data_IF_726443969228
#
_entry.id   IF_726443969228
#
_cell.length_a   1.000
_cell.length_b   1.000
_cell.length_c   1.000
_cell.angle_alpha   90.00
_cell.angle_beta   90.00
_cell.angle_gamma   90.00
#
_symmetry.space_group_name_H-M   'P 1'
#
loop_
_entity.id
_entity.type
_entity.pdbx_description
1 polymer ?
#
# COMPACT_ATOMS: atom_id res chain seq x y z
N UNK A 1 -15.27 17.54 -9.73
CA UNK A 1 -16.11 17.89 -8.99
C UNK A 1 -15.56 17.57 -7.88
N UNK A 2 -14.86 18.72 -7.12
CA UNK A 2 -14.05 18.89 -5.75
C UNK A 2 -14.66 18.38 -4.59
N UNK A 3 -14.74 17.43 -3.85
CA UNK A 3 -15.37 16.99 -2.76
C UNK A 3 -14.93 17.74 -1.61
N UNK A 4 -15.32 18.25 -0.14
CA UNK A 4 -15.16 18.51 0.29
C UNK A 4 -14.64 17.37 1.36
N UNK A 5 -13.13 17.44 1.78
CA UNK A 5 -12.89 16.67 2.86
C UNK A 5 -14.01 15.64 3.72
N UNK A 6 -14.42 16.73 4.54
CA UNK A 6 -15.83 16.66 5.59
C UNK A 6 -16.53 15.48 4.70
N UNK A 7 -16.89 15.80 3.55
CA UNK A 7 -18.22 14.99 3.02
C UNK A 7 -17.89 13.76 2.63
N UNK A 8 -16.67 13.19 2.51
CA UNK A 8 -16.61 11.53 2.57
C UNK A 8 -16.55 10.81 3.89
N UNK A 9 -16.36 11.53 5.04
CA UNK A 9 -16.55 11.23 6.16
C UNK A 9 -18.33 11.11 6.98
N UNK A 10 -18.80 11.93 5.98
CA UNK A 10 -20.56 11.87 6.48
C UNK A 10 -20.61 12.41 7.46
N UNK A 11 -21.83 12.02 8.13
CA UNK A 11 -21.94 13.28 9.76
C UNK A 11 -20.16 13.32 10.64
N UNK A 12 -19.43 12.05 10.56
CA UNK A 12 -18.34 11.52 11.33
C UNK A 12 -17.47 13.00 11.20
N UNK A 13 -17.11 13.47 9.96
CA UNK A 13 -16.51 14.44 9.55
C UNK A 13 -14.56 13.61 9.76
N UNK A 14 -14.06 14.46 9.01
CA UNK A 14 -12.57 14.16 9.36
C UNK A 14 -11.98 14.42 10.87
N UNK A 15 -11.89 15.44 11.34
CA UNK A 15 -11.60 15.32 12.86
C UNK A 15 -11.64 14.06 13.76
N UNK A 16 -12.98 13.75 13.72
CA UNK A 16 -13.57 12.30 14.64
C UNK A 16 -13.08 11.24 13.91
N UNK A 17 -13.18 11.00 12.43
CA UNK A 17 -11.97 10.45 11.89
C UNK A 17 -10.87 10.16 12.23
N UNK A 18 -10.14 11.05 12.13
CA UNK A 18 -8.35 10.86 12.80
C UNK A 18 -8.36 10.55 14.23
N UNK A 19 -9.45 11.09 15.19
CA UNK A 19 -9.60 10.67 16.28
C UNK A 19 -9.85 9.43 17.05
N UNK A 20 -10.99 9.23 16.24
CA UNK A 20 -11.27 7.33 16.91
C UNK A 20 -10.89 6.11 16.23
N UNK A 21 -10.85 6.06 14.42
CA UNK A 21 -10.82 5.32 13.55
C UNK A 21 -9.50 4.59 12.55
N UNK A 22 -8.97 6.14 12.85
CA UNK A 22 -7.27 6.25 12.06
C UNK A 22 -6.35 5.43 12.84
N UNK A 23 -5.57 3.87 12.30
CA UNK A 23 -5.22 2.68 12.94
C UNK A 23 -5.46 2.10 13.54
N UNK A 24 -7.00 2.29 13.99
CA UNK A 24 -7.43 1.80 15.29
C UNK A 24 -8.50 0.94 15.26
N UNK A 25 -9.56 1.28 14.01
CA UNK A 25 -10.16 0.27 13.97
C UNK A 25 -11.15 0.46 12.79
N UNK A 26 -12.14 -0.13 12.02
CA UNK A 26 -12.46 -0.06 10.59
C UNK A 26 -13.78 1.06 10.72
N UNK A 27 -14.13 1.29 9.69
CA UNK A 27 -15.43 2.16 9.31
C UNK A 27 -15.85 1.93 8.24
N UNK A 28 -17.15 1.48 8.33
CA UNK A 28 -18.22 1.41 6.94
C UNK A 28 -18.53 3.06 6.94
N UNK A 29 -18.82 3.77 5.98
CA UNK A 29 -19.06 4.69 5.05
C UNK A 29 -19.73 4.44 3.90
N UNK A 30 -20.94 4.70 4.31
CA UNK A 30 -22.13 4.37 3.25
C UNK A 30 -22.42 5.67 2.74
N UNK A 31 -22.59 5.93 0.93
CA UNK A 31 -22.29 6.81 0.01
C UNK A 31 -21.56 7.86 0.72
N UNK A 32 -20.38 7.77 1.00
CA UNK A 32 -19.21 8.22 1.24
C UNK A 32 -18.87 9.45 -0.23
N UNK A 33 -19.30 8.86 -1.68
CA UNK A 33 -18.89 9.73 -2.64
C UNK A 33 -20.42 9.28 -3.45
N UNK A 34 -21.42 10.31 -3.11
CA UNK A 34 -23.00 9.86 -3.29
C UNK A 34 -23.05 9.52 -5.02
N UNK A 35 -23.56 8.64 -5.81
CA UNK A 35 -23.99 8.99 -7.15
C UNK A 35 -22.18 8.30 -7.87
N UNK A 36 -21.27 8.03 -7.12
CA UNK A 36 -19.96 7.60 -7.61
C UNK A 36 -19.85 6.93 -9.04
N UNK A 37 -19.59 6.85 -10.34
CA UNK A 37 -19.67 6.52 -11.36
C UNK A 37 -18.00 5.96 -11.22
N UNK A 38 -17.65 4.71 -12.04
CA UNK A 38 -16.58 4.01 -12.06
C UNK A 38 -15.22 5.28 -13.22
N UNK A 39 -14.59 5.63 -12.79
CA UNK A 39 -13.55 6.36 -13.51
C UNK A 39 -12.56 5.52 -14.76
N UNK A 40 -13.24 4.34 -14.48
CA UNK A 40 -12.39 3.60 -15.71
C UNK A 40 -13.26 2.51 -16.04
N UNK A 41 -13.61 2.26 -17.54
CA UNK A 41 -14.19 0.99 -17.96
C UNK A 41 -13.53 -0.36 -17.43
N UNK A 42 -14.39 -1.62 -17.32
CA UNK A 42 -13.60 -2.79 -16.88
C UNK A 42 -12.62 -3.14 -18.17
N UNK A 43 -12.76 -2.82 -19.15
CA UNK A 43 -11.93 -3.15 -20.60
C UNK A 43 -10.89 -2.39 -20.98
N UNK A 44 -11.00 -0.95 -20.77
CA UNK A 44 -9.77 -0.24 -20.01
C UNK A 44 -8.46 -0.78 -19.10
N UNK A 45 -9.07 -0.70 -17.95
CA UNK A 45 -8.38 -1.41 -16.81
C UNK A 45 -7.87 -2.77 -17.02
N UNK A 46 -8.51 -3.80 -18.16
CA UNK A 46 -8.25 -5.19 -18.43
C UNK A 46 -6.86 -4.74 -19.77
N UNK A 47 -7.25 -3.47 -20.67
CA UNK A 47 -5.78 -3.02 -21.68
C UNK A 47 -4.61 -2.49 -20.49
N UNK A 48 -5.15 -1.95 -19.44
CA UNK A 48 -3.53 -1.67 -18.99
C UNK A 48 -2.85 -3.03 -18.14
N UNK A 49 -3.18 -3.97 -17.99
CA UNK A 49 -2.61 -5.48 -17.39
C UNK A 49 -1.81 -5.90 -18.54
N UNK A 50 -2.24 -4.92 -19.72
CA UNK A 50 -1.15 -5.58 -20.68
C UNK A 50 -0.03 -5.27 -21.50
N UNK A 51 -0.14 -4.18 -20.32
CA UNK A 51 1.39 -3.09 -20.39
C UNK A 51 2.49 -3.35 -19.95
N UNK A 52 3.96 -3.50 -20.17
CA UNK A 52 4.81 -3.72 -19.31
C UNK A 52 5.34 -3.18 -18.38
N UNK A 53 4.66 -1.83 -18.73
CA UNK A 53 4.97 -0.74 -17.46
C UNK A 53 3.90 -0.70 -16.13
N UNK A 54 2.64 -1.41 -16.66
CA UNK A 54 1.54 -1.97 -15.68
C UNK A 54 2.10 -2.78 -14.60
N UNK A 55 1.83 -2.58 -13.19
CA UNK A 55 1.89 -3.62 -12.68
C UNK A 55 0.51 -4.77 -12.21
N UNK A 56 0.20 -5.46 -12.84
CA UNK A 56 -0.98 -6.38 -12.40
C UNK A 56 -0.69 -7.87 -12.23
N UNK A 57 -1.80 -8.30 -11.46
CA UNK A 57 -2.08 -10.10 -11.14
C UNK A 57 -3.50 -10.19 -11.49
N UNK A 58 -3.58 -11.61 -11.48
CA UNK A 58 -4.60 -12.02 -11.79
C UNK A 58 -4.80 -13.53 -10.32
N UNK A 59 -5.57 -12.87 -10.17
CA UNK A 59 -5.91 -14.39 -9.14
C UNK A 59 -7.19 -15.46 -9.62
N UNK A 60 -7.07 -16.65 -9.34
CA UNK A 60 -7.82 -17.78 -9.55
C UNK A 60 -8.27 -18.17 -8.58
N UNK A 61 -9.34 -18.28 -8.04
CA UNK A 61 -10.08 -18.91 -6.15
C UNK A 61 -9.94 -19.82 -6.15
N UNK A 62 -10.83 -20.39 -7.81
CA UNK A 62 -11.00 -21.96 -7.79
C UNK A 62 -10.08 -22.71 -9.02
N UNK A 63 -10.42 -24.11 -9.08
CA UNK A 63 -10.04 -24.48 -10.03
C UNK A 63 -8.88 -25.69 -9.58
N UNK A 64 -8.06 -26.33 -10.59
CA UNK A 64 -7.23 -27.54 -9.95
C UNK A 64 -5.70 -26.93 -9.22
N UNK A 65 -5.66 -25.82 -9.52
CA UNK A 65 -4.77 -24.86 -8.16
C UNK A 65 -5.61 -24.05 -7.63
N UNK A 66 -6.43 -24.10 -6.53
CA UNK A 66 -6.81 -23.11 -5.72
C UNK A 66 -6.15 -22.16 -5.26
N UNK A 67 -6.34 -20.80 -5.60
CA UNK A 67 -5.90 -19.72 -5.25
C UNK A 67 -4.56 -19.52 -6.14
N UNK A 68 -4.42 -19.75 -7.24
CA UNK A 68 -3.47 -19.23 -8.53
C UNK A 68 -2.83 -18.11 -8.56
N UNK A 69 -2.08 -17.52 -8.53
CA UNK A 69 -1.42 -16.32 -8.91
C UNK A 69 -0.91 -16.01 -10.16
N UNK A 70 -1.32 -15.17 -11.10
CA UNK A 70 -0.58 -14.91 -12.47
C UNK A 70 -0.16 -13.51 -12.39
N UNK A 71 0.96 -13.46 -12.81
CA UNK A 71 1.83 -11.94 -13.03
C UNK A 71 1.31 -11.58 -13.94
N UNK A 72 1.22 -9.99 -14.58
CA UNK A 72 1.18 -9.37 -15.78
C UNK A 72 2.73 -8.80 -16.05
N UNK A 73 3.18 -8.75 -17.29
CA UNK A 73 1.70 -8.21 -18.23
C UNK A 73 1.46 -9.17 -19.10
N UNK A 74 -0.25 -9.58 -19.07
CA UNK A 74 -0.85 -10.31 -20.00
C UNK A 74 -0.97 -10.56 -21.19
N UNK A 75 -0.84 -11.66 -21.96
CA UNK A 75 -1.33 -11.66 -23.71
C UNK A 75 -2.76 -11.19 -24.02
N UNK A 76 -3.31 -11.00 -24.78
CA UNK A 76 -4.09 -10.49 -25.61
C UNK A 76 -5.39 -11.11 -25.50
N UNK A 77 -5.03 -12.42 -25.39
CA UNK A 77 -5.67 -13.74 -25.29
C UNK A 77 -6.18 -14.34 -23.75
N UNK A 78 -5.65 -13.59 -23.04
CA UNK A 78 -5.58 -14.14 -21.07
C UNK A 78 -7.45 -14.29 -21.19
N UNK A 79 -7.55 -12.94 -21.06
CA UNK A 79 -9.23 -12.94 -20.56
C UNK A 79 -10.61 -13.96 -21.14
N UNK A 80 -9.64 -14.45 -22.28
CA UNK A 80 -10.63 -15.48 -23.59
C UNK A 80 -10.49 -17.07 -22.41
N UNK A 81 -9.49 -17.05 -21.87
CA UNK A 81 -9.21 -18.42 -21.09
C UNK A 81 -9.89 -18.45 -19.72
N UNK A 82 -9.63 -17.64 -19.19
CA UNK A 82 -10.62 -16.97 -17.65
C UNK A 82 -11.92 -17.95 -17.59
N UNK A 83 -12.27 -18.60 -16.57
CA UNK A 83 -13.59 -18.89 -16.37
C UNK A 83 -14.69 -17.68 -16.37
N UNK A 84 -15.66 -18.27 -16.08
CA UNK A 84 -16.86 -17.37 -16.01
C UNK A 84 -17.00 -16.68 -14.45
N UNK A 85 -16.35 -16.87 -13.85
CA UNK A 85 -16.48 -16.60 -12.33
C UNK A 85 -15.11 -16.95 -11.06
N UNK A 86 -15.43 -16.59 -9.81
CA UNK A 86 -14.30 -16.48 -8.96
C UNK A 86 -12.76 -16.51 -9.81
N UNK A 87 -12.10 -15.39 -10.14
CA UNK A 87 -11.16 -14.37 -10.21
C UNK A 87 -11.55 -12.86 -10.11
N UNK A 88 -10.39 -12.57 -9.79
CA UNK A 88 -10.32 -11.43 -9.59
C UNK A 88 -8.87 -10.65 -10.02
N UNK A 89 -8.86 -8.98 -11.17
CA UNK A 89 -7.55 -8.72 -11.96
C UNK A 89 -7.34 -7.70 -10.73
N UNK A 90 -6.03 -7.67 -10.65
CA UNK A 90 -5.59 -6.32 -9.89
C UNK A 90 -4.52 -5.55 -10.51
N UNK A 91 -4.70 -4.14 -10.76
CA UNK A 91 -3.99 -3.29 -11.50
C UNK A 91 -3.56 -2.23 -10.11
N UNK A 92 -2.29 -2.17 -10.19
CA UNK A 92 -1.79 -1.50 -9.32
C UNK A 92 -1.36 0.01 -9.64
N UNK A 93 -1.58 1.17 -9.04
CA UNK A 93 -1.27 2.47 -9.05
C UNK A 93 -1.99 3.21 -10.45
N UNK A 94 -3.18 2.96 -10.54
CA UNK A 94 -3.85 3.26 -11.66
C UNK A 94 -3.98 4.43 -11.90
N UNK A 95 -4.09 4.99 -10.67
CA UNK A 95 -3.56 7.02 -11.00
C UNK A 95 -2.50 7.38 -11.22
N UNK A 96 -1.57 6.49 -11.64
CA UNK A 96 -0.61 7.46 -12.17
C UNK A 96 -0.85 7.22 -14.11
N UNK A 97 -1.75 6.18 -14.35
CA UNK A 97 -2.19 6.12 -15.89
C UNK A 97 -3.49 6.75 -16.40
N UNK A 98 -4.57 7.18 -15.36
CA UNK A 98 -5.39 7.34 -15.71
C UNK A 98 -5.94 8.88 -14.57
N UNK A 99 -5.57 9.90 -15.28
CA UNK A 99 -6.22 11.24 -14.77
C UNK A 99 -7.09 11.25 -13.89
N UNK A 100 -8.44 10.81 -14.37
CA UNK A 100 -9.44 11.22 -13.23
C UNK A 100 -9.41 10.14 -12.09
N UNK A 101 -8.43 9.12 -11.41
CA UNK A 101 -8.37 8.17 -10.70
C UNK A 101 -7.46 9.19 -10.08
N UNK A 102 -5.89 9.88 -10.46
CA UNK A 102 -5.55 10.77 -9.57
C UNK A 102 -6.55 12.02 -9.18
N UNK A 103 -7.19 12.60 -10.01
CA UNK A 103 -8.05 13.59 -9.70
C UNK A 103 -8.71 12.96 -8.07
N UNK A 104 -9.23 11.35 -8.19
CA UNK A 104 -9.69 10.61 -6.85
C UNK A 104 -8.99 10.99 -5.75
N UNK A 105 -7.49 10.20 -6.21
CA UNK A 105 -6.45 10.40 -4.72
C UNK A 105 -6.08 11.28 -4.38
N UNK A 106 -6.39 12.63 -4.98
CA UNK A 106 -6.02 13.85 -4.66
C UNK A 106 -7.33 14.39 -3.65
N UNK A 107 -8.40 13.85 -3.44
CA UNK A 107 -8.95 13.82 -1.90
C UNK A 107 -9.22 13.20 -0.78
N UNK A 108 -7.96 12.50 -1.15
CA UNK A 108 -7.47 11.71 0.20
C UNK A 108 -6.25 12.56 0.51
N UNK A 109 -6.22 14.10 0.66
CA UNK A 109 -5.30 14.74 0.93
C UNK A 109 -5.38 15.35 2.58
N UNK A 110 -6.81 15.20 3.51
CA UNK A 110 -6.69 14.71 4.63
C UNK A 110 -5.30 14.46 5.42
N UNK A 111 -5.08 13.77 5.11
CA UNK A 111 -3.40 13.31 5.56
C UNK A 111 -2.56 13.91 4.98
N UNK A 112 -1.17 14.29 5.38
CA UNK A 112 -0.58 14.58 4.77
C UNK A 112 0.33 13.71 3.28
N UNK A 113 0.44 14.72 1.97
CA UNK A 113 0.59 14.11 0.57
C UNK A 113 1.54 12.58 0.88
N UNK A 114 2.71 12.85 1.69
CA UNK A 114 3.51 11.56 1.94
C UNK A 114 3.35 10.21 2.06
N UNK A 115 1.93 10.45 2.93
CA UNK A 115 1.25 9.04 3.63
C UNK A 115 0.64 8.17 2.49
N UNK A 116 0.01 9.24 0.96
CA UNK A 116 -0.83 8.53 0.33
C UNK A 116 -0.03 8.20 -0.89
N UNK A 117 -0.37 6.77 -0.69
CA UNK A 117 0.59 5.84 -1.82
C UNK A 117 -0.18 6.02 -3.23
N UNK A 118 -0.65 5.04 -3.63
CA UNK A 118 -1.41 4.65 -5.05
C UNK A 118 -3.14 4.69 -4.79
N UNK A 119 -3.76 4.14 -5.93
CA UNK A 119 -5.10 3.31 -5.92
C UNK A 119 -5.12 1.97 -7.03
N UNK A 120 -4.93 1.29 -6.09
CA UNK A 120 -4.75 0.09 -7.13
C UNK A 120 -6.67 0.14 -7.02
N UNK A 121 -6.85 -0.65 -8.49
CA UNK A 121 -7.70 -0.69 -8.87
C UNK A 121 -8.54 -2.40 -9.00
N UNK A 122 -9.32 -3.10 -8.29
CA UNK A 122 -9.67 -4.72 -8.66
C UNK A 122 -11.21 -4.80 -9.34
N UNK A 123 -10.95 -5.44 -10.52
CA UNK A 123 -11.76 -6.36 -11.38
C UNK A 123 -12.47 -7.56 -10.57
N UNK A 124 -13.40 -8.17 -10.25
CA UNK A 124 -13.57 -9.31 -9.69
C UNK A 124 -14.97 -9.78 -10.47
N UNK A 125 -15.18 -10.86 -11.00
CA UNK A 125 -16.94 -11.75 -11.33
C UNK A 125 -16.84 -12.11 -9.91
N UNK A 126 -18.53 -13.17 -9.95
CA UNK A 126 -18.93 -13.51 -8.88
C UNK A 126 -18.12 -15.04 -8.33
N UNK A 127 -18.13 -14.45 -7.35
CA UNK A 127 -16.98 -15.38 -6.49
C UNK A 127 -15.93 -15.15 -6.14
N UNK A 128 -15.16 -13.93 -7.10
CA UNK A 128 -13.90 -14.05 -6.86
C UNK A 128 -13.36 -12.75 -5.60
N UNK A 129 -12.05 -13.26 -5.39
CA UNK A 129 -11.76 -12.32 -4.73
C UNK A 129 -10.18 -12.84 -4.12
N UNK A 130 -9.68 -12.10 -3.63
CA UNK A 130 -7.86 -12.37 -3.22
C UNK A 130 -8.05 -13.30 -1.46
N UNK A 131 -8.76 -13.71 -1.04
CA UNK A 131 -8.83 -14.64 0.20
C UNK A 131 -8.78 -13.62 1.50
N UNK A 132 -8.91 -14.01 2.71
CA UNK A 132 -8.91 -13.47 4.15
C UNK A 132 -7.82 -13.38 4.16
N UNK A 133 -7.12 -12.44 4.56
CA UNK A 133 -5.61 -11.75 4.41
C UNK A 133 -5.64 -10.05 5.29
N UNK A 134 -4.17 -9.43 5.87
CA UNK A 134 -4.68 -8.12 6.21
C UNK A 134 -3.46 -7.79 5.50
N UNK A 135 -3.97 -6.28 6.28
CA UNK A 135 -2.16 -5.32 5.15
C UNK A 135 -1.69 -5.05 6.46
N UNK A 136 -0.33 -4.38 6.20
CA UNK A 136 0.57 -3.50 7.56
C UNK A 136 0.75 -1.65 7.34
N UNK A 137 -0.90 -1.58 6.23
CA UNK A 137 -0.89 -0.23 6.35
C UNK A 137 -2.85 0.13 6.17
N UNK A 138 -2.58 1.17 6.09
CA UNK A 138 -3.75 1.83 6.16
C UNK A 138 -4.62 1.90 4.57
N UNK A 139 -6.03 1.38 4.46
CA UNK A 139 -6.57 1.23 2.91
C UNK A 139 -8.13 1.29 3.10
N UNK A 140 -8.19 2.60 2.22
CA UNK A 140 -9.76 2.41 1.76
C UNK A 140 -10.48 2.05 0.47
N UNK A 141 -11.65 1.26 0.73
CA UNK A 141 -11.91 0.55 -0.24
C UNK A 141 -13.35 0.55 -0.60
N UNK A 142 -13.29 1.90 -1.90
CA UNK A 142 -14.54 2.66 -2.39
C UNK A 142 -14.81 1.31 -3.55
N UNK A 143 -15.84 1.40 -3.37
CA UNK A 143 -17.10 0.10 -4.13
C UNK A 143 -17.25 1.34 -5.55
N UNK A 144 -16.53 0.95 -6.66
CA UNK A 144 -17.18 1.78 -7.92
C UNK A 144 -18.15 1.25 -8.82
N UNK A 145 -18.22 -0.38 -8.96
CA UNK A 145 -18.74 -1.00 -9.48
C UNK A 145 -19.80 -1.95 -9.64
N UNK A 146 -20.97 -2.41 -9.39
CA UNK A 146 -21.46 -3.73 -8.85
C UNK A 146 -21.03 -3.74 -7.38
N UNK A 147 -21.31 -5.06 -6.63
CA UNK A 147 -21.60 -5.21 -5.24
C UNK A 147 -20.77 -6.24 -4.92
N UNK A 148 -19.46 -6.13 -3.92
CA UNK A 148 -18.82 -6.63 -2.99
C UNK A 148 -19.07 -6.86 -1.46
N UNK A 149 -19.26 -8.06 -1.44
CA UNK A 149 -19.10 -8.59 0.33
C UNK A 149 -17.93 -8.01 0.78
N UNK A 150 -17.66 -7.16 1.84
CA UNK A 150 -16.89 -7.54 2.80
C UNK A 150 -16.82 -8.33 3.91
N UNK A 151 -16.14 -8.99 4.56
CA UNK A 151 -15.90 -9.32 5.94
C UNK A 151 -14.62 -9.24 6.61
N UNK A 152 -14.52 -8.43 7.58
CA UNK A 152 -14.08 -7.67 8.54
C UNK A 152 -13.77 -8.86 10.18
N UNK A 153 -12.33 -9.00 9.87
CA UNK A 153 -12.40 -10.59 11.31
C UNK A 153 -10.82 -9.74 12.30
N UNK A 154 -10.41 -10.36 13.05
CA UNK A 154 -9.57 -10.32 14.10
C UNK A 154 -8.62 -9.53 13.71
N UNK A 155 -7.61 -8.87 14.64
CA UNK A 155 -6.37 -8.31 14.53
C UNK A 155 -5.58 -9.44 14.36
N UNK A 156 -4.37 -8.98 13.44
CA UNK A 156 -3.55 -9.88 12.97
C UNK A 156 -2.25 -10.02 12.88
N UNK A 157 -1.18 -10.52 12.95
CA UNK A 157 0.24 -10.04 13.24
C UNK A 157 0.84 -11.07 12.39
N UNK A 158 2.55 -11.08 12.08
CA UNK A 158 3.21 -11.86 11.59
C UNK A 158 3.21 -13.39 11.78
N UNK A 159 3.05 -13.68 13.12
CA UNK A 159 2.43 -15.22 13.77
C UNK A 159 1.27 -15.89 13.71
N UNK A 160 0.27 -14.72 13.11
CA UNK A 160 -0.63 -15.26 12.37
C UNK A 160 -1.13 -16.60 10.98
N UNK A 161 -1.83 -17.55 11.49
CA UNK A 161 -1.37 -18.81 10.78
C UNK A 161 -1.95 -18.54 9.63
N UNK A 162 -0.94 -19.23 8.66
CA UNK A 162 -1.42 -18.50 6.80
C UNK A 162 -1.70 -19.87 6.16
N UNK A 163 -2.32 -20.15 5.28
CA UNK A 163 -2.61 -21.07 4.65
C UNK A 163 -1.07 -21.64 3.62
N UNK A 164 -0.81 -23.13 3.66
CA UNK A 164 0.03 -23.42 2.83
C UNK A 164 0.19 -22.64 1.47
N UNK A 165 0.66 -21.68 0.61
CA UNK A 165 0.78 -21.49 -0.49
C UNK A 165 1.81 -20.42 -0.75
N UNK A 166 2.30 -20.43 -2.04
CA UNK A 166 3.62 -20.12 -1.77
C UNK A 166 3.65 -18.67 -2.25
N UNK A 167 2.61 -18.24 -3.33
CA UNK A 167 2.59 -17.14 -3.81
C UNK A 167 1.88 -15.89 -3.32
N UNK A 168 0.38 -16.61 -2.26
CA UNK A 168 -0.29 -15.71 -1.88
C UNK A 168 -0.25 -15.69 0.30
N UNK A 169 -0.24 -14.96 0.89
CA UNK A 169 -0.73 -14.47 1.96
C UNK A 169 -1.60 -14.87 2.31
N UNK A 170 -2.67 -16.14 2.96
CA UNK A 170 -4.08 -16.32 2.55
C UNK A 170 -3.96 -16.89 4.77
N UNK A 171 -4.95 -16.09 5.40
CA UNK A 171 -4.77 -16.37 6.72
C UNK A 171 -5.98 -18.17 6.55
N UNK A 172 -5.00 -18.91 7.30
CA UNK A 172 -5.64 -20.32 7.46
C UNK A 172 -6.90 -20.27 8.38
N UNK A 173 -6.92 -19.14 9.20
CA UNK A 173 -8.15 -18.94 10.46
C UNK A 173 -8.90 -17.54 9.75
N UNK A 174 -10.22 -17.46 10.24
CA UNK A 174 -10.57 -15.91 9.63
C UNK A 174 -12.20 -15.95 10.62
N UNK A 175 -12.01 -15.05 11.91
CA UNK A 175 -13.07 -15.18 12.67
C UNK A 175 -13.96 -13.77 12.50
N UNK A 176 -15.06 -13.88 11.71
CA UNK A 176 -15.50 -12.91 11.47
C UNK A 176 -16.55 -12.31 11.87
N UNK A 177 -16.04 -10.69 12.48
CA UNK A 177 -16.46 -9.86 13.59
C UNK A 177 -17.60 -9.16 13.07
N UNK A 178 -17.16 -8.74 11.68
CA UNK A 178 -18.42 -7.74 11.29
C UNK A 178 -18.48 -8.21 9.43
N UNK A 179 -19.73 -7.80 8.38
CA UNK A 179 -19.98 -8.32 7.46
C UNK A 179 -20.93 -7.48 6.68
N UNK A 180 -20.13 -6.90 5.64
CA UNK A 180 -21.07 -5.93 5.06
C UNK A 180 -21.49 -6.02 3.39
N UNK A 181 -22.08 -5.79 2.59
CA UNK A 181 -22.27 -5.51 1.23
C UNK A 181 -21.94 -3.85 0.75
N UNK A 182 -20.91 -3.64 0.25
CA UNK A 182 -21.07 -2.42 -0.64
C UNK A 182 -21.17 -2.03 -1.80
N UNK A 183 -22.21 -1.44 -2.03
CA UNK A 183 -22.91 -0.92 -3.31
C UNK A 183 -21.62 0.30 -4.11
N UNK A 184 -21.97 0.72 -4.94
CA UNK A 184 -21.32 1.74 -5.76
C UNK A 184 -21.26 3.29 -4.60
N UNK A 185 -20.23 4.04 -4.60
CA UNK A 185 -20.26 4.82 -3.57
C UNK A 185 -19.97 4.98 -1.77
N UNK A 186 -20.36 3.29 -1.70
CA UNK A 186 -19.54 2.94 -0.76
C UNK A 186 -18.17 2.99 -0.11
N UNK A 187 -17.60 3.21 0.68
CA UNK A 187 -16.85 3.42 1.38
C UNK A 187 -16.37 2.39 2.59
N UNK A 188 -15.13 1.43 2.21
CA UNK A 188 -14.59 0.63 3.95
C UNK A 188 -13.40 1.08 4.17
N UNK A 189 -12.87 1.87 5.22
CA UNK A 189 -11.61 1.88 6.15
C UNK A 189 -11.26 0.65 7.04
N UNK A 190 -10.26 0.31 6.57
CA UNK A 190 -9.15 -0.95 7.39
C UNK A 190 -7.84 -0.22 7.74
N UNK A 191 -7.75 -0.70 9.01
CA UNK A 191 -6.41 -0.17 9.42
C UNK A 191 -5.50 -1.25 9.72
N UNK A 192 -4.49 -0.93 9.96
CA UNK A 192 -3.03 -2.16 9.68
C UNK A 192 -3.64 -3.29 10.63
N UNK A 193 -2.81 -4.23 10.17
CA UNK A 193 -3.37 -5.71 10.95
C UNK A 193 -4.96 -5.90 10.99
N UNK A 194 -5.68 -5.39 10.87
CA UNK A 194 -7.23 -6.07 11.06
C UNK A 194 -7.62 -7.17 9.64
N UNK A 195 -7.74 -8.33 9.48
CA UNK A 195 -8.36 -9.09 9.06
C UNK A 195 -9.28 -9.20 8.32
N UNK A 196 -9.42 -9.08 6.70
CA UNK A 196 -10.52 -9.12 5.92
C UNK A 196 -10.43 -9.97 5.00
N UNK A 197 -12.15 -9.90 4.09
CA UNK A 197 -11.63 -10.76 2.93
C UNK A 197 -13.24 -10.33 1.91
N UNK A 198 -12.88 -9.95 1.27
CA UNK A 198 -13.77 -9.35 0.05
C UNK A 198 -14.37 -9.98 -1.62
N UNK A 199 -15.75 -10.64 -1.26
CA UNK A 199 -16.06 -11.95 -2.30
C UNK A 199 -16.90 -10.69 -3.10
N UNK A 200 -16.87 -10.35 -4.01
CA UNK A 200 -17.56 -10.26 -5.32
C UNK A 200 -19.17 -11.30 -5.12
N UNK A 201 -19.81 -10.10 -5.49
CA UNK A 201 -21.64 -10.55 -5.61
C UNK A 201 -22.15 -10.92 -7.14
N UNK A 202 -21.44 -9.65 -7.73
CA UNK A 202 -22.19 -9.42 -8.94
C UNK A 202 -20.28 -8.71 -9.45
N UNK A 203 -20.09 -8.75 -10.71
CA UNK A 203 -19.33 -8.30 -11.49
C UNK A 203 -18.89 -6.76 -10.72
N UNK A 204 -17.82 -6.67 -10.65
CA UNK A 204 -17.74 -5.33 -9.39
C UNK A 204 -16.11 -5.22 -9.68
N UNK A 205 -15.97 -3.72 -9.67
CA UNK A 205 -14.56 -3.08 -9.06
C UNK A 205 -14.84 -2.13 -7.97
N UNK A 206 -13.71 -2.46 -7.07
CA UNK A 206 -13.30 -1.71 -6.05
C UNK A 206 -11.94 -0.99 -6.07
N UNK A 207 -11.81 0.12 -5.91
CA UNK A 207 -10.64 1.17 -5.72
C UNK A 207 -10.25 1.31 -4.57
N UNK A 208 -8.98 0.47 -4.40
CA UNK A 208 -8.32 0.62 -2.91
C UNK A 208 -7.51 1.89 -2.95
N UNK A 209 -7.63 2.36 -2.38
CA UNK A 209 -6.64 3.77 -1.41
C UNK A 209 -5.90 3.28 -0.57
N UNK A 210 -4.44 2.80 -1.15
CA UNK A 210 -3.36 2.74 -0.03
C UNK A 210 -2.87 4.36 0.66
N UNK A 211 -2.03 3.64 1.72
CA UNK A 211 -1.36 4.95 2.30
C UNK A 211 0.19 4.37 2.77
N UNK A 212 1.00 4.36 3.06
CA UNK A 212 2.38 4.16 2.69
C UNK A 212 2.46 4.41 4.82
N UNK A 213 3.14 2.98 4.74
CA UNK A 213 3.70 2.60 5.95
C UNK A 213 4.63 2.22 6.66
N UNK A 214 6.16 2.60 6.18
CA UNK A 214 7.51 2.35 6.40
C UNK A 214 7.29 1.40 7.51
N UNK A 215 8.08 0.34 7.71
CA UNK A 215 8.27 -0.70 9.36
C UNK A 215 9.60 0.09 9.32
N UNK A 216 9.37 -0.40 10.74
CA UNK A 216 11.06 0.06 11.32
C UNK A 216 11.58 -0.53 11.04
N UNK A 217 11.96 -1.67 10.09
CA UNK A 217 13.17 -2.01 9.84
C UNK A 217 13.58 -1.56 8.58
N UNK A 218 12.45 -1.01 7.74
CA UNK A 218 12.75 -0.36 6.77
C UNK A 218 13.36 1.11 6.67
N UNK A 219 12.52 1.69 7.72
CA UNK A 219 13.41 3.15 8.16
C UNK A 219 15.16 2.98 9.17
N UNK A 220 14.78 2.28 9.41
CA UNK A 220 16.60 1.70 10.19
C UNK A 220 17.37 1.56 9.15
N UNK A 221 16.82 0.34 8.37
CA UNK A 221 17.86 -0.21 7.37
C UNK A 221 18.00 1.25 5.93
N UNK A 222 17.23 1.20 5.80
CA UNK A 222 17.72 2.55 4.86
C UNK A 222 18.34 4.03 5.48
N UNK A 223 17.62 4.55 6.97
CA UNK A 223 18.30 5.24 7.27
C UNK A 223 19.90 5.29 7.65
N UNK A 224 19.99 4.02 8.20
CA UNK A 224 21.60 3.87 8.85
C UNK A 224 22.65 3.55 7.36
N UNK A 225 21.99 3.51 6.48
CA UNK A 225 22.92 3.07 4.77
C UNK A 225 22.88 4.87 4.54
N UNK A 226 22.09 5.42 4.67
CA UNK A 226 22.05 7.20 4.19
C UNK A 226 23.27 7.05 5.13
N UNK A 227 23.10 7.38 6.28
CA UNK A 227 24.29 7.98 7.02
C UNK A 227 25.76 7.11 6.66
N UNK A 228 25.82 6.12 6.29
CA UNK A 228 26.88 5.17 6.15
C UNK A 228 27.59 6.20 4.43
N UNK A 229 26.97 6.44 3.93
CA UNK A 229 27.31 6.66 2.63
C UNK A 229 27.49 8.70 3.07
N UNK A 230 27.50 9.39 4.56
CA UNK A 230 27.59 10.49 4.32
C UNK A 230 29.18 10.44 5.55
N UNK A 231 29.27 9.21 6.07
CA UNK A 231 30.66 9.17 6.43
C UNK A 231 31.46 9.18 6.00
N UNK A 232 32.84 9.67 6.70
CA UNK A 232 34.16 9.87 6.07
C UNK A 232 35.06 8.41 6.89
N UNK A 233 36.05 8.13 5.67
CA UNK A 233 36.81 6.72 6.44
C UNK A 233 37.28 7.20 7.36
N UNK A 234 38.15 8.40 8.19
CA UNK A 234 38.54 8.25 9.12
C UNK A 234 37.61 8.48 10.66
N UNK A 235 36.52 8.26 10.12
CA UNK A 235 35.47 8.38 11.47
C UNK A 235 35.36 7.14 12.00
N UNK A 236 36.61 6.85 12.82
CA UNK A 236 36.65 5.37 13.26
C UNK A 236 36.16 5.00 15.01
N UNK A 237 36.13 4.24 15.24
CA UNK A 237 36.11 3.62 16.32
C UNK A 237 37.40 4.04 17.34
N UNK A 238 37.22 4.24 18.50
CA UNK A 238 38.52 5.07 19.56
C UNK A 238 38.09 4.47 21.13
N UNK A 239 39.48 3.97 21.47
CA UNK A 239 39.23 3.56 22.80
C UNK A 239 40.50 4.46 23.67
N UNK A 240 41.19 5.54 23.47
CA UNK A 240 41.98 6.53 23.92
C UNK A 240 41.62 5.81 25.41
N UNK A 241 43.20 5.52 26.06
CA UNK A 241 42.79 5.50 27.53
C UNK A 241 41.95 3.78 28.37
N UNK A 242 41.87 3.42 26.95
CA UNK A 242 41.52 1.88 27.83
C UNK A 242 42.49 0.95 27.99
N UNK A 243 42.38 0.47 29.62
CA UNK A 243 43.21 -0.19 30.98
C UNK A 243 43.40 -1.67 30.20
N UNK A 244 44.68 -2.22 30.72
CA UNK A 244 45.06 -3.19 30.01
C UNK A 244 43.71 -4.45 30.52
N UNK A 245 43.26 -5.30 29.22
CA UNK A 245 42.34 -6.34 29.57
C UNK A 245 43.03 -7.30 31.11
N UNK A 246 41.92 -8.17 31.44
CA UNK A 246 42.13 -8.58 32.28
C UNK A 246 42.06 -10.22 31.51
N UNK A 247 41.67 -10.21 30.68
CA UNK A 247 41.31 -11.32 29.69
C UNK A 247 41.44 -10.86 27.88
N UNK A 248 42.55 -10.90 27.72
CA UNK A 248 42.45 -10.67 26.21
C UNK A 248 41.54 -10.77 25.09
N UNK A 249 40.91 -12.25 25.56
CA UNK A 249 40.19 -13.01 24.77
C UNK A 249 38.32 -12.30 24.63
N UNK A 250 38.38 -11.27 25.96
CA UNK A 250 36.88 -10.91 26.55
C UNK A 250 36.95 -9.77 25.72
N UNK A 251 35.32 -9.51 25.39
CA UNK A 251 35.12 -7.99 24.96
C UNK A 251 34.51 -7.09 26.42
N UNK A 252 35.20 -6.37 26.57
CA UNK A 252 35.15 -5.18 27.73
C UNK A 252 33.52 -4.65 27.67
N UNK A 253 32.53 -5.41 28.51
CA UNK A 253 31.35 -4.12 28.75
C UNK A 253 31.80 -2.78 28.94
N UNK A 254 32.49 -2.18 28.84
CA UNK A 254 32.91 -0.47 28.33
C UNK A 254 33.34 -0.46 26.90
N UNK A 255 33.76 -1.38 26.20
CA UNK A 255 33.75 -1.48 24.52
C UNK A 255 32.70 -1.22 24.25
N UNK A 256 31.82 -2.12 24.50
CA UNK A 256 29.76 -2.16 24.04
C UNK A 256 29.20 -0.50 24.62
N UNK A 257 29.70 -0.23 25.65
CA UNK A 257 29.23 1.42 26.06
C UNK A 257 29.72 2.59 24.96
N UNK A 258 30.74 2.47 24.42
CA UNK A 258 31.39 3.00 23.81
C UNK A 258 30.71 3.10 22.23
N UNK A 259 30.87 1.66 21.77
CA UNK A 259 30.47 1.50 20.66
C UNK A 259 28.44 1.74 20.31
N UNK A 260 27.86 1.86 21.81
CA UNK A 260 26.49 2.13 21.76
C UNK A 260 26.41 3.63 21.51
N UNK A 261 27.04 4.54 22.27
CA UNK A 261 26.86 5.75 22.51
C UNK A 261 27.60 6.24 21.23
N UNK A 262 28.59 5.35 20.32
CA UNK A 262 28.40 6.13 18.75
C UNK A 262 27.87 6.00 17.83
N UNK A 263 27.07 4.78 18.21
CA UNK A 263 25.91 4.48 17.16
C UNK A 263 24.55 5.12 17.39
N UNK A 264 24.45 5.64 19.14
CA UNK A 264 23.28 6.48 19.13
C UNK A 264 23.52 7.83 19.02
N UNK A 265 24.80 8.52 19.01
CA UNK A 265 25.18 10.13 18.50
C UNK A 265 25.17 9.88 16.74
N UNK A 266 25.18 8.55 16.17
CA UNK A 266 25.01 8.84 14.83
C UNK A 266 23.29 9.12 14.64
N UNK A 267 22.74 8.12 14.82
CA UNK A 267 21.16 7.89 14.85
C UNK A 267 20.11 8.91 15.24
N UNK A 268 21.18 9.72 16.17
CA UNK A 268 19.80 11.18 16.96
C UNK A 268 20.10 12.61 16.24
N UNK A 269 20.90 12.48 14.96
CA UNK A 269 20.79 13.23 13.76
C UNK A 269 19.79 13.85 13.42
N UNK A 270 19.41 14.65 13.87
CA UNK A 270 17.31 15.15 13.28
C UNK A 270 17.49 15.87 12.22
N UNK A 271 18.54 16.23 12.04
CA UNK A 271 18.82 17.21 10.20
C UNK A 271 18.49 15.99 9.39
N UNK A 272 19.68 15.02 9.59
CA UNK A 272 20.10 14.00 9.16
C UNK A 272 18.54 13.37 8.93
N UNK A 273 18.11 12.89 9.71
CA UNK A 273 16.60 12.23 9.74
C UNK A 273 15.58 12.88 8.84
N UNK A 274 15.50 14.13 9.11
CA UNK A 274 14.32 15.14 8.36
C UNK A 274 15.05 15.20 6.55
N UNK A 275 16.36 15.19 6.74
CA UNK A 275 16.59 15.17 5.06
C UNK A 275 16.40 13.54 4.33
N UNK A 276 16.99 12.56 5.02
CA UNK A 276 16.43 11.22 4.22
C UNK A 276 15.17 10.55 4.53
N UNK A 277 14.38 11.35 5.31
CA UNK A 277 12.83 10.63 5.63
C UNK A 277 12.43 11.52 4.38
N UNK A 278 13.14 12.94 4.19
CA UNK A 278 11.52 13.56 2.98
C UNK A 278 11.86 12.99 1.73
N UNK A 279 13.21 12.79 1.36
CA UNK A 279 13.74 12.20 0.21
C UNK A 279 13.36 10.72 -0.17
N UNK A 280 13.12 9.78 1.18
CA UNK A 280 12.65 8.39 1.14
C UNK A 280 11.57 8.35 1.03
N UNK A 281 10.47 9.48 1.78
CA UNK A 281 8.72 9.50 1.54
C UNK A 281 8.17 10.25 -0.02
N UNK A 282 9.16 10.60 0.03
CA UNK A 282 9.06 11.45 -2.00
C UNK A 282 9.64 11.06 -3.02
N UNK A 283 10.09 9.39 -3.00
CA UNK A 283 10.80 9.46 -4.23
C UNK A 283 9.61 8.41 -5.24
N UNK A 284 9.73 9.01 -6.18
CA UNK A 284 8.72 8.10 -7.09
C UNK A 284 8.86 7.11 -6.85
N UNK A 285 7.86 6.07 -6.66
CA UNK A 285 7.26 4.28 -6.47
C UNK A 285 8.16 4.22 -8.06
N UNK A 286 7.89 4.63 -9.13
CA UNK A 286 7.63 4.07 -10.54
C UNK A 286 8.74 5.46 -11.34
N UNK A 287 10.09 4.98 -10.91
CA UNK A 287 10.91 6.18 -11.44
C UNK A 287 10.76 6.30 -13.30
N UNK A 288 10.76 5.27 -13.57
CA UNK A 288 10.71 5.09 -15.13
C UNK A 288 9.41 6.11 -15.79
N UNK A 289 8.67 5.85 -14.91
CA UNK A 289 6.89 7.04 -15.61
C UNK A 289 6.84 8.11 -15.29
N UNK A 290 7.98 8.51 -14.14
CA UNK A 290 8.26 9.53 -13.87
C UNK A 290 9.30 10.61 -14.55
N UNK A 291 9.93 9.60 -15.05
CA UNK A 291 11.03 10.35 -16.38
C UNK A 291 10.56 10.42 -17.67
N UNK A 292 9.54 9.53 -17.99
CA UNK A 292 8.35 9.75 -19.22
C UNK A 292 7.73 10.84 -18.95
N UNK A 293 7.25 10.92 -18.14
CA UNK A 293 6.23 12.48 -18.00
C UNK A 293 7.35 13.57 -18.15
N UNK A 294 8.50 13.51 -17.67
CA UNK A 294 9.35 14.92 -17.67
C UNK A 294 9.66 14.97 -19.07
N UNK A 295 10.30 14.04 -20.09
CA UNK A 295 10.30 14.06 -21.50
C UNK A 295 9.38 14.25 -22.21
N UNK A 296 8.06 13.77 -22.21
CA UNK A 296 6.63 15.28 -22.50
C UNK A 296 6.75 16.41 -22.44
N UNK A 297 6.95 16.89 -21.33
CA UNK A 297 7.01 18.26 -20.78
C UNK A 297 7.83 18.86 -21.32
N UNK A 298 8.89 18.79 -21.90
CA UNK A 298 10.09 19.27 -22.14
C UNK A 298 9.89 18.93 -24.03
N UNK A 299 9.26 17.99 -24.50
CA UNK A 299 8.63 17.95 -25.73
C UNK A 299 7.89 18.87 -26.27
N UNK A 300 6.71 19.67 -25.40
CA UNK A 300 5.62 20.21 -25.92
C UNK A 300 6.09 21.75 -26.26
N UNK A 301 5.23 21.38 -27.42
CA UNK A 301 6.09 23.44 -27.68
C UNK A 301 5.13 24.65 -26.92
N UNK A 302 6.03 25.35 -26.17
CA UNK A 302 5.72 26.61 -25.32
C UNK A 302 4.49 27.07 -26.19
N UNK A 303 3.22 27.19 -25.13
CA UNK A 303 2.24 28.05 -25.26
C UNK A 303 2.42 29.56 -26.29
N UNK A 304 3.64 30.12 -26.39
CA UNK A 304 4.27 31.47 -26.71
C UNK A 304 4.94 31.59 -27.84
N UNK A 305 5.20 30.88 -29.28
CA UNK A 305 4.78 31.02 -30.08
C UNK A 305 3.90 31.24 -31.28
#
# INVERSE_FOLDING_TARGET
MTIEFDSLFGDIGVDRFLAEYWQRKPLLIRQAIPGFESQIETNELAGLSLEEEVESRIILKEGSHPWELRQGPFPDDTYQQLPERDWTLLVQAVDQFVPEVADLLAQFRFLPSWRVDDIMISYATPGGGVGPHYDNYDVFLLQGHGKRRWRIGQQCSEDSPLLENPDLRILAEFDCQDEWVLEPGDMLYIPPGVAHDGVAETDCMTYSIGFRAPSHAEILVHFTDYLAHHLSDDQRYGDAGVNRPSDPAAIDPAAIDRLQQSVLRLVSDKEALATWFGRHMTEAKYPELAQAYACLLYTSPSPRD
#
